data_IF_925594888139
#
_entry.id   IF_925594888139
#
_cell.length_a   1.000
_cell.length_b   1.000
_cell.length_c   1.000
_cell.angle_alpha   90.00
_cell.angle_beta   90.00
_cell.angle_gamma   90.00
#
_symmetry.space_group_name_H-M   'P 1'
#
loop_
_entity.id
_entity.type
_entity.pdbx_description
1 polymer ?
#
# COMPACT_ATOMS: atom_id res chain seq x y z
N UNK A 1 46.24 -20.70 0.07
CA UNK A 1 45.84 -19.26 -0.14
C UNK A 1 44.27 -18.95 -0.68
N UNK A 2 43.93 -18.20 0.78
CA UNK A 2 42.48 -17.17 0.65
C UNK A 2 41.06 -18.29 0.61
N UNK A 3 40.60 -18.70 1.10
CA UNK A 3 39.73 -18.10 2.08
C UNK A 3 38.99 -16.78 1.51
N UNK A 4 36.91 -17.04 1.97
CA UNK A 4 36.19 -17.50 2.97
C UNK A 4 35.40 -16.51 3.07
N UNK A 5 33.95 -16.84 2.72
CA UNK A 5 32.39 -15.75 3.36
C UNK A 5 32.35 -14.57 2.74
N UNK A 6 30.61 -14.49 2.74
CA UNK A 6 29.61 -14.24 2.35
C UNK A 6 28.92 -13.28 3.63
N UNK A 7 28.05 -13.15 3.65
CA UNK A 7 27.20 -12.37 4.01
C UNK A 7 27.49 -10.24 5.02
N UNK A 8 26.64 -9.96 5.48
CA UNK A 8 25.33 -9.62 5.04
C UNK A 8 25.25 -8.45 6.06
N UNK A 9 24.04 -7.22 5.58
CA UNK A 9 23.68 -6.04 6.87
C UNK A 9 24.44 -5.16 6.59
N UNK A 10 23.86 -3.31 6.47
CA UNK A 10 22.50 -3.40 6.77
C UNK A 10 22.62 -1.52 7.51
N UNK A 11 21.85 -0.61 6.70
CA UNK A 11 21.64 0.45 7.42
C UNK A 11 22.85 1.46 7.62
N UNK A 12 22.42 3.08 7.95
CA UNK A 12 20.91 3.91 7.89
C UNK A 12 21.15 4.84 7.26
N UNK A 13 20.20 5.59 6.77
CA UNK A 13 19.35 6.66 7.01
C UNK A 13 19.89 8.04 7.24
N UNK A 14 19.22 8.73 6.50
CA UNK A 14 19.12 10.27 6.96
C UNK A 14 20.11 11.01 6.91
N UNK A 15 20.35 11.76 5.70
CA UNK A 15 20.16 13.53 6.56
C UNK A 15 20.19 13.98 4.77
N UNK A 16 18.62 14.49 4.22
CA UNK A 16 18.18 15.44 3.65
C UNK A 16 18.41 17.21 4.03
N UNK A 17 18.37 18.26 3.89
CA UNK A 17 17.08 18.84 3.39
C UNK A 17 17.95 20.03 1.99
N UNK A 18 17.15 19.35 0.80
CA UNK A 18 15.67 20.53 0.75
C UNK A 18 16.74 22.24 0.73
N UNK A 19 16.58 22.89 -0.21
CA UNK A 19 16.32 23.98 -0.78
C UNK A 19 15.20 24.37 -0.75
N UNK A 20 15.42 25.67 0.02
CA UNK A 20 13.93 26.24 0.51
C UNK A 20 14.74 27.92 -0.19
N UNK A 21 13.57 28.06 -0.98
CA UNK A 21 13.43 29.24 -1.64
C UNK A 21 12.71 30.34 -0.48
N UNK A 22 13.94 31.52 0.04
CA UNK A 22 13.47 32.86 0.30
C UNK A 22 13.56 33.73 -0.17
N UNK A 23 12.60 35.18 0.07
CA UNK A 23 12.30 36.07 -0.38
C UNK A 23 13.95 37.06 0.07
N UNK A 24 13.73 38.13 -1.29
CA UNK A 24 14.96 39.08 -1.60
C UNK A 24 13.85 40.37 -0.19
N UNK A 25 15.22 41.03 0.26
CA UNK A 25 15.05 42.29 0.83
C UNK A 25 16.13 42.72 1.16
N UNK A 26 16.97 44.36 1.15
CA UNK A 26 17.77 44.23 1.18
C UNK A 26 18.68 44.69 2.46
N UNK A 27 20.02 44.55 2.45
CA UNK A 27 20.81 45.40 2.89
C UNK A 27 21.82 46.09 2.69
N UNK A 28 22.45 47.23 1.95
CA UNK A 28 23.46 48.06 1.60
C UNK A 28 24.65 48.11 2.33
N UNK A 29 25.78 47.45 0.79
CA UNK A 29 27.26 47.17 1.62
C UNK A 29 27.79 48.60 0.99
N UNK A 30 28.19 49.63 1.26
CA UNK A 30 29.21 50.32 1.23
C UNK A 30 29.94 50.51 0.00
N UNK A 31 29.57 51.47 -1.17
CA UNK A 31 30.26 51.96 -1.85
C UNK A 31 31.87 52.33 -1.39
N UNK A 32 32.85 51.74 -1.90
CA UNK A 32 33.73 52.79 -2.21
C UNK A 32 34.51 52.86 -3.84
N UNK A 33 34.09 53.94 -4.54
CA UNK A 33 34.13 54.32 -5.90
C UNK A 33 35.65 54.55 -5.77
N UNK A 34 36.27 54.12 -7.23
CA UNK A 34 37.38 54.80 -7.68
C UNK A 34 37.51 54.16 -9.00
N UNK A 35 37.29 55.79 -9.99
CA UNK A 35 36.84 55.78 -11.25
C UNK A 35 38.63 55.69 -11.91
N UNK A 36 38.01 55.33 -13.78
CA UNK A 36 39.60 55.57 -13.86
C UNK A 36 40.02 57.04 -14.17
N UNK A 37 41.86 57.42 -14.35
CA UNK A 37 41.99 57.98 -15.39
C UNK A 37 43.18 56.98 -15.72
N UNK A 38 43.03 57.26 -17.29
CA UNK A 38 44.29 57.92 -17.82
C UNK A 38 45.88 56.49 -18.72
N UNK A 39 45.40 56.63 -20.13
CA UNK A 39 46.59 56.49 -20.77
C UNK A 39 48.28 56.76 -20.11
N UNK A 40 48.85 55.99 -20.08
CA UNK A 40 50.12 56.48 -20.14
C UNK A 40 51.28 55.17 -20.80
N UNK A 41 51.56 55.87 -21.86
CA UNK A 41 52.31 55.08 -23.52
C UNK A 41 53.25 53.93 -22.66
N UNK A 42 53.09 53.06 -22.89
CA UNK A 42 54.36 51.82 -22.81
C UNK A 42 55.37 52.28 -23.52
N UNK A 43 56.47 52.67 -23.56
CA UNK A 43 57.93 53.43 -23.81
C UNK A 43 58.40 51.74 -24.14
N UNK A 44 58.91 51.68 -25.37
CA UNK A 44 60.10 50.63 -25.96
C UNK A 44 59.29 48.81 -25.39
N UNK A 45 59.12 48.63 -26.76
CA UNK A 45 59.36 46.91 -27.24
C UNK A 45 60.52 47.07 -27.50
N UNK A 46 61.20 46.48 -26.84
CA UNK A 46 63.24 46.55 -27.31
C UNK A 46 62.73 44.99 -28.10
N UNK A 47 63.59 45.21 -29.65
CA UNK A 47 63.51 44.42 -30.44
C UNK A 47 63.39 42.91 -29.95
N UNK A 48 62.33 42.11 -30.46
CA UNK A 48 62.25 40.75 -30.63
C UNK A 48 62.55 40.46 -31.81
N UNK A 49 64.15 40.16 -32.21
CA UNK A 49 64.80 40.06 -33.45
C UNK A 49 64.14 39.02 -33.58
N UNK A 50 64.33 38.47 -35.14
CA UNK A 50 63.33 37.89 -36.10
C UNK A 50 63.55 36.65 -35.96
N UNK A 51 63.93 36.17 -35.62
CA UNK A 51 63.95 34.72 -34.74
C UNK A 51 63.20 33.81 -35.79
N UNK A 52 62.14 33.44 -36.88
CA UNK A 52 61.54 33.42 -37.70
C UNK A 52 62.34 33.88 -39.30
N UNK A 53 62.98 34.70 -39.27
CA UNK A 53 63.80 35.28 -40.53
C UNK A 53 64.84 33.90 -40.64
N UNK A 54 65.74 33.57 -39.66
CA UNK A 54 66.93 32.67 -39.62
C UNK A 54 66.46 31.42 -39.83
N UNK A 55 65.42 30.90 -39.87
CA UNK A 55 64.16 30.10 -40.55
C UNK A 55 63.57 30.01 -41.76
N UNK A 56 63.77 31.12 -42.71
CA UNK A 56 63.47 31.73 -43.59
C UNK A 56 64.75 31.56 -44.61
N UNK A 57 65.69 31.78 -44.11
CA UNK A 57 67.22 31.70 -44.47
C UNK A 57 67.99 30.46 -44.83
N UNK A 58 66.95 29.41 -43.93
CA UNK A 58 68.11 28.00 -43.44
C UNK A 58 68.84 27.32 -44.92
N UNK A 59 69.75 26.76 -44.83
CA UNK A 59 70.51 26.19 -45.97
C UNK A 59 70.44 25.64 -46.95
N UNK A 60 68.90 24.66 -46.42
CA UNK A 60 67.37 23.80 -46.88
C UNK A 60 67.21 24.75 -48.24
N UNK A 61 66.76 26.10 -47.54
CA UNK A 61 66.01 26.85 -48.25
C UNK A 61 66.50 27.46 -49.49
N UNK A 62 67.85 28.21 -49.11
CA UNK A 62 68.85 29.12 -49.94
C UNK A 62 69.20 27.98 -51.27
N UNK A 63 69.86 26.90 -50.78
CA UNK A 63 69.83 25.65 -52.29
C UNK A 63 68.76 25.20 -53.01
N UNK A 64 67.39 25.18 -52.62
CA UNK A 64 66.12 24.59 -53.57
C UNK A 64 65.83 26.14 -54.25
N UNK A 65 66.36 27.32 -53.94
CA UNK A 65 65.55 28.96 -54.43
C UNK A 65 66.76 29.15 -55.01
N UNK A 66 68.53 28.72 -55.29
CA UNK A 66 69.01 28.84 -56.00
C UNK A 66 69.21 28.01 -57.47
N UNK A 67 68.68 27.02 -57.30
CA UNK A 67 68.33 26.00 -58.13
C UNK A 67 67.07 26.24 -59.25
N UNK A 68 66.32 26.92 -58.84
CA UNK A 68 64.86 27.18 -59.24
C UNK A 68 64.92 28.74 -60.03
N UNK A 69 65.41 29.56 -59.76
CA UNK A 69 65.30 31.02 -60.12
C UNK A 69 64.51 31.86 -59.68
N UNK A 70 64.04 31.80 -58.59
CA UNK A 70 63.03 32.50 -57.76
C UNK A 70 63.95 33.18 -56.86
N UNK A 71 63.47 34.46 -56.28
CA UNK A 71 63.46 34.86 -54.94
C UNK A 71 63.25 34.48 -53.63
N UNK A 72 64.40 34.92 -52.83
CA UNK A 72 64.14 33.68 -51.42
C UNK A 72 63.39 33.79 -50.40
N UNK A 73 62.41 35.51 -51.03
CA UNK A 73 61.14 35.08 -49.96
C UNK A 73 60.10 34.70 -50.69
N UNK A 74 59.74 33.98 -52.12
CA UNK A 74 58.97 33.70 -52.92
C UNK A 74 58.56 32.17 -52.35
N UNK A 75 60.08 31.59 -52.30
CA UNK A 75 60.63 30.69 -52.03
C UNK A 75 59.87 30.24 -50.38
N UNK A 76 60.15 30.76 -49.39
CA UNK A 76 59.51 30.93 -47.89
C UNK A 76 58.17 30.93 -48.13
N UNK A 77 57.82 32.14 -48.14
CA UNK A 77 56.20 31.84 -48.63
C UNK A 77 55.69 30.57 -49.24
N UNK A 78 56.32 30.40 -50.46
CA UNK A 78 55.67 28.79 -51.24
C UNK A 78 55.48 27.78 -50.20
N UNK A 79 56.72 27.85 -49.38
CA UNK A 79 57.15 26.38 -48.45
C UNK A 79 56.19 26.61 -46.96
N UNK A 80 55.93 27.86 -46.62
CA UNK A 80 54.90 27.99 -45.23
C UNK A 80 53.22 27.74 -45.73
N UNK A 81 52.82 28.14 -47.08
CA UNK A 81 51.38 28.00 -47.79
C UNK A 81 51.66 26.07 -48.17
N UNK A 82 52.93 25.78 -48.62
CA UNK A 82 52.44 24.34 -48.68
C UNK A 82 52.54 23.37 -47.71
N UNK A 83 53.20 23.51 -46.57
CA UNK A 83 53.43 23.00 -45.05
C UNK A 83 51.66 22.82 -44.50
N UNK A 84 51.21 24.50 -44.76
CA UNK A 84 49.52 25.07 -44.17
C UNK A 84 48.85 24.05 -45.08
N UNK A 85 49.31 24.15 -46.37
CA UNK A 85 48.13 23.19 -47.27
C UNK A 85 48.17 21.71 -46.83
N UNK A 86 49.61 21.24 -46.74
CA UNK A 86 49.38 19.92 -46.08
C UNK A 86 49.07 19.35 -45.12
N UNK A 87 49.35 20.21 -43.47
CA UNK A 87 48.41 20.29 -42.46
C UNK A 87 47.10 20.78 -42.68
N UNK A 88 46.48 21.33 -43.48
CA UNK A 88 44.75 21.37 -43.89
C UNK A 88 44.43 20.31 -44.36
N UNK A 89 45.04 19.54 -45.61
CA UNK A 89 44.89 17.96 -46.19
C UNK A 89 44.65 16.91 -44.63
N UNK A 90 45.44 16.87 -44.40
CA UNK A 90 45.90 16.10 -43.25
C UNK A 90 44.60 16.23 -42.13
N UNK A 91 44.59 17.31 -41.39
CA UNK A 91 43.42 17.50 -40.88
C UNK A 91 42.47 17.83 -41.37
N UNK A 92 41.94 17.77 -42.73
CA UNK A 92 40.41 17.77 -43.23
C UNK A 92 40.23 16.19 -43.56
N UNK A 93 41.12 14.96 -43.88
CA UNK A 93 41.32 13.87 -43.93
C UNK A 93 40.91 13.29 -42.67
N UNK A 94 41.52 13.35 -41.57
CA UNK A 94 41.08 13.18 -40.23
C UNK A 94 39.73 13.54 -39.69
N UNK A 95 39.43 14.81 -39.80
CA UNK A 95 37.79 14.99 -39.67
C UNK A 95 37.17 14.83 -40.51
N UNK A 96 36.71 14.63 -41.60
CA UNK A 96 36.03 13.95 -42.67
C UNK A 96 35.76 12.63 -42.38
N UNK A 97 36.63 11.91 -41.86
CA UNK A 97 36.63 10.75 -41.66
C UNK A 97 36.33 9.92 -39.75
N UNK A 98 36.58 11.34 -39.05
CA UNK A 98 35.52 11.20 -37.81
C UNK A 98 34.26 11.91 -37.65
N UNK A 99 34.37 13.05 -37.99
CA UNK A 99 32.71 13.92 -37.76
C UNK A 99 31.59 12.78 -38.20
N UNK A 100 31.61 12.08 -38.97
CA UNK A 100 30.15 11.13 -39.50
C UNK A 100 30.41 10.26 -38.75
N UNK A 101 31.09 9.78 -38.13
CA UNK A 101 30.97 8.76 -37.30
C UNK A 101 29.91 9.18 -35.94
N UNK A 102 30.33 9.81 -35.71
CA UNK A 102 30.08 10.51 -34.40
C UNK A 102 28.71 11.20 -33.96
N UNK A 103 28.05 11.76 -35.61
CA UNK A 103 26.84 12.31 -36.02
C UNK A 103 25.81 11.42 -36.08
N UNK A 104 26.75 10.46 -36.74
CA UNK A 104 25.35 8.98 -37.42
C UNK A 104 25.18 8.38 -35.88
N UNK A 105 26.25 7.99 -34.64
CA UNK A 105 25.96 7.79 -33.65
C UNK A 105 25.32 8.74 -32.46
N UNK A 106 24.88 9.54 -32.56
CA UNK A 106 23.98 11.01 -31.98
C UNK A 106 22.61 10.69 -32.31
N UNK A 107 22.22 10.73 -33.76
CA UNK A 107 21.19 10.46 -34.47
C UNK A 107 20.56 9.26 -34.28
N UNK A 108 21.16 8.05 -34.50
CA UNK A 108 20.64 6.91 -34.46
C UNK A 108 20.43 6.69 -32.46
N UNK A 109 20.97 7.62 -31.69
CA UNK A 109 20.06 6.99 -30.24
C UNK A 109 19.06 8.39 -30.22
N UNK A 110 19.44 9.37 -30.84
CA UNK A 110 17.88 10.30 -30.62
C UNK A 110 16.69 9.79 -31.56
N UNK A 111 16.70 8.82 -32.35
CA UNK A 111 15.69 7.78 -33.27
C UNK A 111 15.50 6.82 -32.60
N UNK A 112 16.73 6.25 -31.64
CA UNK A 112 15.69 5.31 -30.75
C UNK A 112 14.93 6.04 -28.99
N UNK A 113 15.74 6.67 -28.99
CA UNK A 113 15.24 7.46 -27.40
C UNK A 113 13.89 7.65 -28.46
N UNK A 114 13.40 8.74 -29.10
CA UNK A 114 12.02 8.88 -29.54
C UNK A 114 11.18 7.80 -29.79
N UNK A 115 11.94 6.83 -30.88
CA UNK A 115 10.94 5.71 -31.24
C UNK A 115 10.07 5.03 -29.17
N UNK A 116 12.09 4.74 -28.12
CA UNK A 116 11.11 4.26 -26.48
C UNK A 116 10.68 5.15 -26.07
N UNK A 117 10.71 6.55 -26.47
CA UNK A 117 9.82 7.34 -25.14
C UNK A 117 8.24 7.25 -26.08
N UNK A 118 7.87 7.03 -27.31
CA UNK A 118 6.77 6.84 -28.20
C UNK A 118 5.98 5.59 -27.58
N UNK A 119 6.97 4.57 -27.23
CA UNK A 119 6.34 2.96 -27.05
C UNK A 119 6.17 3.42 -25.20
N UNK A 120 6.93 3.96 -24.44
CA UNK A 120 6.31 4.28 -23.05
C UNK A 120 4.93 5.17 -23.15
N UNK A 121 4.99 5.91 -23.89
CA UNK A 121 4.06 6.76 -23.51
C UNK A 121 2.60 5.58 -24.16
N UNK A 122 2.89 4.80 -24.82
CA UNK A 122 1.49 4.46 -25.36
C UNK A 122 1.15 2.88 -24.43
N UNK A 123 2.29 2.53 -24.05
CA UNK A 123 2.27 1.47 -23.02
C UNK A 123 1.69 2.28 -21.82
N UNK A 124 2.20 3.80 -21.11
CA UNK A 124 1.41 4.34 -20.23
C UNK A 124 -0.01 4.87 -20.55
N UNK A 125 -0.51 5.12 -21.68
CA UNK A 125 -1.88 5.28 -21.56
C UNK A 125 -2.70 4.13 -22.13
N UNK A 126 -2.18 2.92 -22.43
CA UNK A 126 -2.68 1.57 -22.59
C UNK A 126 -3.19 1.24 -20.97
N UNK A 127 -1.92 1.07 -20.11
CA UNK A 127 -2.46 1.25 -18.89
C UNK A 127 -2.94 2.01 -17.89
N UNK A 128 -3.37 3.03 -18.29
CA UNK A 128 -3.91 4.16 -17.86
C UNK A 128 -5.48 4.21 -17.86
N UNK A 129 -5.70 3.95 -19.77
CA UNK A 129 -7.18 3.33 -20.16
C UNK A 129 -7.71 1.87 -19.66
N UNK A 130 -6.80 1.14 -19.11
CA UNK A 130 -6.99 -0.54 -18.06
C UNK A 130 -7.51 -0.07 -17.05
N UNK A 131 -6.59 1.10 -16.44
CA UNK A 131 -7.43 1.47 -14.91
C UNK A 131 -8.77 1.93 -14.84
N UNK A 132 -8.81 2.85 -15.77
CA UNK A 132 -9.92 3.82 -15.65
C UNK A 132 -11.14 2.74 -16.10
N UNK A 133 -11.10 2.03 -17.10
CA UNK A 133 -12.05 1.18 -17.13
C UNK A 133 -12.20 0.31 -15.91
N UNK A 134 -11.45 -0.38 -15.47
CA UNK A 134 -11.74 -0.94 -14.08
C UNK A 134 -12.70 -0.17 -12.94
N UNK A 135 -11.58 1.06 -12.84
CA UNK A 135 -12.87 2.00 -11.94
C UNK A 135 -14.16 1.87 -12.60
N UNK A 136 -14.60 2.37 -13.82
CA UNK A 136 -15.70 2.63 -14.25
C UNK A 136 -16.54 1.46 -14.11
N UNK A 137 -16.14 -0.26 -13.79
CA UNK A 137 -16.34 -1.57 -13.72
C UNK A 137 -17.26 -1.52 -11.96
N UNK A 138 -16.05 -0.82 -11.45
CA UNK A 138 -16.19 -0.99 -9.88
C UNK A 138 -16.90 0.17 -9.45
N UNK A 139 -17.54 1.31 -10.09
CA UNK A 139 -19.01 1.94 -9.68
C UNK A 139 -20.00 1.32 -9.61
N UNK A 140 -20.24 0.21 -10.61
CA UNK A 140 -21.54 -0.29 -11.15
C UNK A 140 -21.71 -1.38 -9.88
N UNK A 141 -20.06 -2.17 -9.74
CA UNK A 141 -20.23 -2.98 -8.57
C UNK A 141 -20.19 -2.00 -7.34
N UNK A 142 -20.21 -1.37 -6.84
CA UNK A 142 -20.78 -0.82 -5.74
C UNK A 142 -22.04 -0.57 -5.34
N UNK A 143 -22.14 0.08 -6.58
CA UNK A 143 -23.78 0.46 -6.68
C UNK A 143 -24.94 -0.96 -7.03
N UNK A 144 -24.42 -2.11 -7.38
CA UNK A 144 -24.98 -3.25 -7.31
C UNK A 144 -24.76 -3.79 -6.25
N UNK A 145 -23.61 -3.83 -5.23
CA UNK A 145 -23.76 -4.23 -3.99
C UNK A 145 -24.34 -3.37 -2.98
N UNK A 146 -24.91 -2.22 -3.02
CA UNK A 146 -25.35 -1.24 -2.28
C UNK A 146 -26.86 -1.65 -2.20
N UNK A 147 -27.34 -1.77 -3.37
CA UNK A 147 -28.95 -2.39 -4.44
C UNK A 147 -28.75 -3.73 -3.27
N UNK A 148 -27.78 -5.07 -3.72
CA UNK A 148 -28.25 -6.44 -2.95
C UNK A 148 -28.36 -6.18 -1.26
N UNK A 149 -27.47 -5.28 -0.62
CA UNK A 149 -27.36 -4.93 0.68
C UNK A 149 -28.68 -4.40 1.36
N UNK A 150 -29.24 -3.18 0.55
CA UNK A 150 -30.63 -3.07 1.09
C UNK A 150 -31.98 -3.64 0.63
N UNK A 151 -31.40 -4.73 -0.38
CA UNK A 151 -32.60 -5.83 -0.75
C UNK A 151 -32.73 -6.89 0.39
N UNK A 152 -31.30 -7.16 0.76
CA UNK A 152 -31.32 -8.29 1.68
C UNK A 152 -31.48 -7.77 3.47
N UNK A 153 -31.28 -6.43 3.35
CA UNK A 153 -31.44 -5.73 5.11
C UNK A 153 -33.09 -6.05 4.93
N UNK A 154 -33.79 -5.66 4.08
CA UNK A 154 -35.51 -5.17 4.29
C UNK A 154 -35.66 -6.92 4.27
N UNK A 155 -35.01 -7.71 3.63
CA UNK A 155 -35.70 -9.15 3.78
C UNK A 155 -34.84 -9.82 5.06
N UNK A 156 -34.07 -9.65 5.36
CA UNK A 156 -34.09 -10.03 6.82
C UNK A 156 -34.60 -9.78 8.10
N UNK A 157 -34.60 -8.12 7.89
CA UNK A 157 -35.58 -7.10 8.92
C UNK A 157 -37.11 -8.03 8.28
N UNK A 158 -37.63 -8.64 8.03
CA UNK A 158 -38.97 -9.33 7.84
C UNK A 158 -38.98 -10.87 8.58
N UNK A 159 -37.63 -11.28 8.02
CA UNK A 159 -37.24 -12.51 8.24
C UNK A 159 -36.95 -12.67 9.71
N UNK A 160 -36.59 -11.79 10.54
CA UNK A 160 -35.86 -11.13 11.94
C UNK A 160 -37.29 -11.18 12.80
N UNK A 161 -38.02 -10.43 12.15
CA UNK A 161 -39.66 -10.08 12.89
C UNK A 161 -40.46 -11.14 12.63
N UNK A 162 -40.45 -11.83 11.86
CA UNK A 162 -41.48 -12.97 11.82
C UNK A 162 -40.99 -14.56 13.02
N UNK A 163 -39.71 -14.80 12.81
CA UNK A 163 -38.84 -15.41 13.82
C UNK A 163 -39.03 -14.75 15.50
N UNK A 164 -38.70 -13.73 15.36
CA UNK A 164 -38.93 -13.39 16.46
C UNK A 164 -40.93 -13.36 16.99
N UNK A 165 -41.90 -12.90 16.27
CA UNK A 165 -43.23 -13.48 16.88
C UNK A 165 -43.66 -15.09 17.12
N UNK A 166 -42.43 -15.67 16.30
CA UNK A 166 -42.82 -16.94 16.67
C UNK A 166 -42.33 -17.46 17.83
N UNK A 167 -40.64 -17.39 18.17
CA UNK A 167 -40.74 -17.60 19.49
C UNK A 167 -41.10 -16.49 20.76
N UNK A 168 -41.51 -15.68 20.30
CA UNK A 168 -42.53 -14.90 21.49
C UNK A 168 -43.62 -15.76 21.56
N UNK A 169 -44.73 -16.36 20.69
CA UNK A 169 -45.91 -17.15 20.92
C UNK A 169 -45.23 -19.02 21.79
N UNK A 170 -43.82 -19.04 21.20
CA UNK A 170 -43.34 -20.24 21.67
C UNK A 170 -43.35 -20.48 23.37
N UNK A 171 -42.16 -19.27 23.48
CA UNK A 171 -42.30 -18.86 24.85
C UNK A 171 -43.15 -18.68 25.99
N UNK A 172 -44.20 -18.20 25.45
CA UNK A 172 -45.88 -17.39 26.14
C UNK A 172 -46.62 -19.14 26.41
N UNK A 173 -46.49 -19.59 25.02
CA UNK A 173 -46.64 -21.18 25.60
C UNK A 173 -46.40 -21.99 26.52
N UNK A 174 -44.92 -21.93 26.77
CA UNK A 174 -44.28 -22.82 27.60
C UNK A 174 -44.06 -22.13 28.76
N UNK A 175 -44.42 -21.02 29.00
CA UNK A 175 -44.57 -20.26 30.58
C UNK A 175 -45.80 -20.88 30.95
N UNK A 176 -46.95 -20.60 30.07
CA UNK A 176 -47.80 -20.99 30.48
C UNK A 176 -48.55 -22.63 30.64
N UNK A 177 -47.91 -23.63 29.95
CA UNK A 177 -47.81 -24.59 30.73
C UNK A 177 -46.76 -25.17 31.68
N UNK A 178 -45.98 -24.31 32.27
CA UNK A 178 -44.66 -23.93 33.11
C UNK A 178 -45.71 -23.40 34.24
N UNK A 179 -47.04 -22.76 34.53
CA UNK A 179 -47.58 -21.65 35.27
C UNK A 179 -48.75 -22.88 36.00
N UNK A 180 -49.36 -23.31 34.89
CA UNK A 180 -50.08 -24.26 35.14
C UNK A 180 -49.61 -25.80 35.68
N UNK A 181 -48.33 -26.59 35.53
CA UNK A 181 -48.02 -27.89 36.25
C UNK A 181 -47.61 -27.18 37.90
N UNK A 182 -46.93 -25.61 37.65
CA UNK A 182 -46.38 -25.16 38.74
C UNK A 182 -47.61 -25.04 40.50
N UNK A 183 -48.61 -24.36 39.60
CA UNK A 183 -50.01 -24.35 40.26
C UNK A 183 -50.37 -25.66 40.82
N UNK A 184 -50.55 -26.64 39.77
CA UNK A 184 -51.12 -27.83 39.76
C UNK A 184 -50.24 -28.64 41.01
N UNK A 185 -49.35 -28.70 41.15
CA UNK A 185 -47.97 -29.20 42.10
C UNK A 185 -48.43 -28.07 43.34
N UNK A 186 -48.70 -27.07 43.03
CA UNK A 186 -48.59 -25.89 44.56
C UNK A 186 -50.19 -26.68 45.38
N UNK A 187 -51.26 -26.92 44.40
CA UNK A 187 -52.35 -27.37 44.96
C UNK A 187 -52.23 -28.58 45.47
N UNK A 188 -52.08 -29.69 44.94
CA UNK A 188 -51.50 -30.87 45.62
C UNK A 188 -50.66 -30.81 46.73
N UNK A 189 -49.80 -30.11 47.27
CA UNK A 189 -49.45 -29.93 47.81
C UNK A 189 -49.79 -29.31 49.13
N UNK A 190 -50.22 -27.89 49.00
CA UNK A 190 -51.46 -27.94 49.64
C UNK A 190 -52.97 -28.75 50.58
N UNK A 191 -52.92 -29.27 49.16
CA UNK A 191 -54.45 -30.63 49.92
C UNK A 191 -53.59 -31.77 50.61
N UNK A 192 -52.28 -31.81 50.33
CA UNK A 192 -51.42 -32.68 51.62
C UNK A 192 -51.25 -32.96 52.43
N UNK A 193 -50.87 -31.37 52.82
CA UNK A 193 -50.30 -30.25 54.01
C UNK A 193 -51.66 -30.63 54.79
N UNK A 194 -52.61 -30.12 54.23
CA UNK A 194 -54.00 -29.98 54.84
C UNK A 194 -54.68 -31.62 55.62
N UNK A 195 -54.12 -32.40 54.68
CA UNK A 195 -54.89 -33.63 55.04
C UNK A 195 -53.56 -34.05 56.09
N UNK A 196 -52.26 -33.64 56.00
CA UNK A 196 -51.54 -34.06 57.51
C UNK A 196 -52.06 -33.66 58.76
N UNK A 197 -52.44 -32.26 58.76
CA UNK A 197 -52.93 -31.34 59.73
C UNK A 197 -54.01 -31.98 60.61
N UNK A 198 -54.77 -32.50 59.56
CA UNK A 198 -56.48 -33.05 60.01
C UNK A 198 -55.97 -34.57 60.13
N UNK A 199 -55.03 -34.95 59.80
CA UNK A 199 -55.00 -36.25 60.41
C UNK A 199 -54.12 -35.73 61.91
N UNK A 200 -53.54 -35.29 61.97
CA UNK A 200 -52.76 -34.93 62.95
C UNK A 200 -53.82 -33.88 64.23
N UNK A 201 -54.51 -33.27 64.21
CA UNK A 201 -55.27 -33.04 65.12
C UNK A 201 -56.61 -34.19 65.60
N UNK A 202 -57.05 -34.75 64.45
CA UNK A 202 -57.84 -36.09 64.68
C UNK A 202 -57.04 -36.96 65.63
N UNK A 203 -56.10 -37.58 65.43
CA UNK A 203 -55.35 -38.21 66.10
C UNK A 203 -55.28 -37.38 68.01
N UNK A 204 -54.69 -36.29 67.86
CA UNK A 204 -54.63 -35.44 69.17
C UNK A 204 -56.23 -35.78 70.09
N UNK A 205 -57.21 -35.81 69.11
CA UNK A 205 -58.96 -35.92 69.67
C UNK A 205 -59.42 -37.48 69.81
N UNK A 206 -58.38 -38.03 69.19
CA UNK A 206 -58.85 -39.62 69.61
C UNK A 206 -58.93 -39.93 70.85
N UNK A 207 -59.89 -39.93 71.75
CA UNK A 207 -59.97 -40.87 72.75
C UNK A 207 -60.12 -42.12 73.30
N UNK A 208 -59.10 -42.89 72.62
CA UNK A 208 -59.39 -44.51 73.01
C UNK A 208 -60.04 -44.97 74.40
N UNK A 209 -61.23 -45.36 74.19
CA UNK A 209 -62.19 -46.76 75.32
C UNK A 209 -61.94 -47.49 75.51
N UNK A 210 -62.02 -48.62 76.66
CA UNK A 210 -62.20 -49.84 76.46
C UNK A 210 -63.31 -50.31 75.60
N UNK A 211 -64.47 -49.84 75.48
CA UNK A 211 -65.23 -49.55 74.61
C UNK A 211 -65.65 -49.82 72.89
N UNK A 212 -64.74 -48.54 72.94
CA UNK A 212 -64.75 -48.39 71.34
C UNK A 212 -63.80 -49.17 70.82
N UNK A 213 -62.80 -50.20 71.45
CA UNK A 213 -61.64 -50.82 71.47
C UNK A 213 -62.59 -52.44 71.11
N UNK A 214 -63.68 -52.41 71.82
CA UNK A 214 -64.44 -53.99 71.52
C UNK A 214 -65.52 -54.05 70.50
N UNK A 215 -65.85 -52.58 70.14
CA UNK A 215 -66.65 -52.70 69.11
C UNK A 215 -65.73 -52.31 67.71
N UNK A 216 -64.62 -51.86 67.65
CA UNK A 216 -64.08 -51.78 66.45
C UNK A 216 -63.62 -53.41 66.02
N UNK A 217 -62.94 -54.17 67.12
CA UNK A 217 -62.74 -55.66 66.83
C UNK A 217 -63.93 -56.52 66.75
N UNK A 218 -65.18 -56.16 67.14
CA UNK A 218 -66.30 -57.18 66.65
C UNK A 218 -66.86 -56.67 65.19
N UNK A 219 -67.05 -55.03 64.82
CA UNK A 219 -66.84 -54.78 63.22
C UNK A 219 -65.66 -55.77 62.60
N UNK A 220 -64.55 -55.72 63.11
CA UNK A 220 -63.68 -56.42 62.19
C UNK A 220 -63.51 -57.09 61.61
N UNK A 221 -63.72 -57.96 62.83
CA UNK A 221 -64.48 -59.52 62.93
C UNK A 221 -65.52 -60.01 61.90
N UNK A 222 -66.42 -58.96 61.43
CA UNK A 222 -67.99 -59.14 61.08
C UNK A 222 -67.26 -58.82 59.67
N UNK A 223 -66.30 -57.48 59.39
CA UNK A 223 -65.75 -57.46 57.65
C UNK A 223 -64.96 -58.42 57.01
N UNK A 224 -63.75 -59.42 58.06
CA UNK A 224 -63.36 -60.05 57.58
C UNK A 224 -64.18 -62.02 57.15
N UNK A 225 -65.14 -61.98 58.20
CA UNK A 225 -65.86 -62.92 57.51
C UNK A 225 -66.72 -62.64 56.62
N UNK A 226 -67.52 -61.23 56.05
CA UNK A 226 -67.87 -60.77 54.74
C UNK A 226 -67.71 -60.93 53.44
N UNK A 227 -65.66 -60.44 53.94
CA UNK A 227 -65.30 -60.63 53.36
C UNK A 227 -65.20 -62.51 52.47
N UNK A 228 -64.51 -62.96 53.69
CA UNK A 228 -64.58 -64.63 53.18
C UNK A 228 -65.68 -65.40 52.51
N UNK A 229 -66.90 -65.08 52.90
CA UNK A 229 -68.34 -65.36 52.23
C UNK A 229 -68.26 -64.87 50.78
N UNK A 230 -67.84 -63.49 50.08
CA UNK A 230 -67.60 -63.27 48.94
C UNK A 230 -66.82 -63.62 47.87
N UNK A 231 -65.66 -64.04 48.61
CA UNK A 231 -64.68 -65.03 47.51
C UNK A 231 -64.98 -66.44 47.58
N UNK A 232 -65.94 -67.51 48.29
CA UNK A 232 -66.85 -68.48 48.21
C UNK A 232 -67.52 -68.49 47.39
N UNK A 233 -67.91 -67.65 46.29
CA UNK A 233 -69.38 -67.11 45.51
C UNK A 233 -68.75 -67.17 43.91
N UNK A 234 -67.19 -67.68 43.70
CA UNK A 234 -67.31 -67.47 41.88
C UNK A 234 -67.09 -69.21 41.83
#
# INVERSE_FOLDING_TARGET
>A
MKKLFFAVMFAALLASPLHSIRAQEPSNGKVAATSTPESREAKGVEEEEDETASFKHSASVKKIGSMLGMSTDQAATAFEVANFAVLAILIGLFLAKALPKTFRGRNATIQKDLVDARTATEEANSRLSGVEARLAKLDGEIAAMRAKADQDSVADEQRIKANVEEEKKKILASAEQEIAAATTHAQRQIQKYAAELAIEQAAKKLVITAETDRLLIQNFARRVGADDSKEGQN
#
